data_IF_001698016798
#
_entry.id   IF_001698016798
#
_cell.length_a   1.000
_cell.length_b   1.000
_cell.length_c   1.000
_cell.angle_alpha   90.00
_cell.angle_beta   90.00
_cell.angle_gamma   90.00
#
_symmetry.space_group_name_H-M   'P 1'
#
loop_
_entity.id
_entity.type
_entity.pdbx_description
1 polymer ?
#
# COMPACT_ATOMS: atom_id res chain seq x y z
N UNK A 1 -18.79 2.27 -15.87
CA UNK A 1 -17.42 2.01 -14.96
C UNK A 1 -16.53 0.28 -15.96
N UNK A 2 -15.45 1.30 -17.06
CA UNK A 2 -15.40 0.24 -17.37
C UNK A 2 -14.29 -0.81 -16.45
N UNK A 3 -14.23 -2.09 -16.46
CA UNK A 3 -13.70 -3.02 -15.42
C UNK A 3 -12.22 -3.23 -15.45
N UNK A 4 -11.84 -2.96 -16.59
CA UNK A 4 -10.17 -2.82 -17.26
C UNK A 4 -9.58 -1.81 -16.43
N UNK A 5 -10.15 -0.80 -15.75
CA UNK A 5 -9.57 0.23 -14.71
C UNK A 5 -9.45 -0.02 -13.13
N UNK A 6 -10.23 -0.87 -13.23
CA UNK A 6 -10.10 -1.55 -11.47
C UNK A 6 -8.42 -2.13 -10.98
N UNK A 7 -7.83 -1.31 -10.08
CA UNK A 7 -6.08 -1.79 -9.67
C UNK A 7 -6.90 -3.19 -9.13
N UNK A 8 -5.63 -4.09 -9.49
CA UNK A 8 -5.41 -5.58 -8.30
C UNK A 8 -5.17 -5.25 -6.66
N UNK A 9 -5.64 -6.03 -6.48
CA UNK A 9 -4.99 -6.38 -4.62
C UNK A 9 -3.48 -5.93 -4.90
N UNK A 10 -3.26 -5.54 -3.92
CA UNK A 10 -1.55 -5.00 -3.94
C UNK A 10 -1.36 -6.36 -2.56
N UNK A 11 -0.28 -7.20 -3.26
CA UNK A 11 -0.07 -8.23 -2.73
C UNK A 11 1.46 -8.44 -2.68
N UNK A 12 2.59 -7.21 -2.61
CA UNK A 12 3.77 -7.40 -2.72
C UNK A 12 4.63 -7.46 -1.22
N UNK A 13 5.30 -8.60 -1.92
CA UNK A 13 6.21 -8.76 -0.41
C UNK A 13 6.97 -7.25 -0.14
N UNK A 14 7.29 -6.89 1.07
CA UNK A 14 8.39 -5.46 1.61
C UNK A 14 9.69 -5.93 1.25
N UNK A 15 9.91 -7.38 1.13
CA UNK A 15 11.34 -7.93 1.26
C UNK A 15 11.78 -7.97 0.08
N UNK A 16 10.85 -7.62 -1.13
CA UNK A 16 11.25 -8.44 -2.51
C UNK A 16 12.10 -7.33 -2.98
N UNK A 17 13.43 -7.45 -4.05
CA UNK A 17 13.90 -6.45 -4.45
C UNK A 17 13.35 -5.74 -5.95
N UNK A 18 11.73 -6.37 -5.76
CA UNK A 18 10.90 -5.64 -6.67
C UNK A 18 9.78 -4.54 -6.30
N UNK A 19 9.59 -5.27 -4.89
CA UNK A 19 8.75 -4.37 -4.41
C UNK A 19 8.30 -3.07 -4.16
N UNK A 20 9.24 -1.88 -4.06
CA UNK A 20 9.60 -0.77 -4.68
C UNK A 20 8.71 -0.48 -6.25
N UNK A 21 9.23 -1.11 -7.40
CA UNK A 21 8.97 -0.94 -8.54
C UNK A 21 7.01 -1.83 -8.61
N UNK A 22 6.61 -2.67 -7.73
CA UNK A 22 5.47 -3.14 -7.65
C UNK A 22 4.85 -1.97 -6.84
N UNK A 23 5.20 -1.45 -6.10
CA UNK A 23 4.48 -0.14 -5.06
C UNK A 23 4.08 0.67 -6.28
N UNK A 24 5.02 1.44 -7.04
CA UNK A 24 5.32 2.44 -7.22
C UNK A 24 4.16 1.84 -8.92
N UNK A 25 4.36 1.20 -9.72
CA UNK A 25 3.31 0.85 -10.53
C UNK A 25 1.77 0.80 -9.74
N UNK A 26 1.57 -0.01 -8.73
CA UNK A 26 0.40 -0.61 -8.40
C UNK A 26 -0.06 1.12 -8.26
N UNK A 27 0.88 2.15 -6.91
CA UNK A 27 0.04 3.45 -6.81
C UNK A 27 -0.19 4.38 -8.03
N UNK A 28 0.39 4.25 -8.78
CA UNK A 28 0.16 4.67 -10.21
C UNK A 28 -1.61 4.34 -11.10
N UNK A 29 -1.46 3.21 -11.19
CA UNK A 29 -3.05 2.56 -11.50
C UNK A 29 -3.99 3.13 -10.56
N UNK A 30 -3.39 3.03 -8.86
CA UNK A 30 -4.52 3.11 -7.71
C UNK A 30 -4.88 4.94 -7.97
N UNK A 31 -4.20 5.85 -8.35
CA UNK A 31 -4.61 7.12 -8.79
C UNK A 31 -5.25 7.27 -10.21
N UNK A 32 -4.82 6.98 -10.68
CA UNK A 32 -5.57 6.43 -12.07
C UNK A 32 -7.25 6.24 -11.98
N UNK A 33 -7.64 4.86 -11.29
CA UNK A 33 -8.48 4.75 -10.51
C UNK A 33 -9.47 5.68 -10.16
N UNK A 34 -8.68 6.44 -8.71
CA UNK A 34 -8.92 7.15 -8.15
C UNK A 34 -9.71 8.53 -8.99
N UNK A 35 -8.85 9.34 -9.76
CA UNK A 35 -9.46 9.95 -10.77
C UNK A 35 -10.27 9.58 -11.69
N UNK A 36 -11.03 8.47 -12.04
CA UNK A 36 -12.09 8.21 -12.59
C UNK A 36 -13.05 7.76 -11.72
N UNK A 37 -13.03 7.47 -10.71
CA UNK A 37 -14.23 7.54 -9.10
C UNK A 37 -14.16 8.85 -8.65
N UNK A 38 -13.58 9.56 -9.03
CA UNK A 38 -13.28 11.36 -8.40
C UNK A 38 -14.53 11.76 -8.55
N UNK A 39 -15.74 11.52 -9.33
CA UNK A 39 -17.08 12.10 -9.77
C UNK A 39 -17.83 11.43 -8.35
N UNK A 40 -17.52 10.44 -7.98
CA UNK A 40 -18.32 9.99 -7.32
C UNK A 40 -17.97 10.42 -5.86
N UNK A 41 -16.63 11.26 -5.12
CA UNK A 41 -16.05 11.82 -3.79
C UNK A 41 -16.05 10.58 -2.91
N UNK A 42 -15.14 9.40 -3.71
CA UNK A 42 -15.22 8.04 -2.65
C UNK A 42 -14.58 8.68 -1.64
N UNK A 43 -14.22 7.73 -0.36
CA UNK A 43 -13.53 7.73 -0.05
C UNK A 43 -12.14 7.55 0.19
N UNK A 44 -11.01 8.00 -0.30
CA UNK A 44 -9.47 7.33 -0.28
C UNK A 44 -9.00 6.60 0.43
N UNK A 45 -9.33 6.75 1.69
CA UNK A 45 -8.32 5.51 2.74
C UNK A 45 -9.74 4.63 2.76
N UNK A 46 -10.88 3.81 2.39
CA UNK A 46 -11.33 3.64 2.76
C UNK A 46 -11.37 2.36 1.50
N UNK A 47 -11.28 2.99 0.10
CA UNK A 47 -10.81 2.72 -1.15
C UNK A 47 -9.41 1.86 -1.29
N UNK A 48 -8.36 2.29 -0.73
CA UNK A 48 -6.95 1.88 -0.23
C UNK A 48 -7.29 0.71 0.70
N UNK A 49 -8.34 0.46 1.50
CA UNK A 49 -8.11 -0.56 2.69
C UNK A 49 -8.56 -2.30 1.73
N UNK A 50 -9.79 -1.43 0.68
CA UNK A 50 -10.45 -2.00 -0.19
C UNK A 50 -8.87 -3.00 -1.55
N UNK A 51 -8.47 -2.15 -1.41
CA UNK A 51 -7.22 -2.91 -2.83
C UNK A 51 -5.83 -2.93 -1.87
N UNK A 52 -5.91 -3.11 -0.75
CA UNK A 52 -4.35 -3.44 -0.39
C UNK A 52 -4.67 -5.42 0.54
N UNK A 53 -3.33 -6.19 -0.02
CA UNK A 53 -4.10 -7.28 0.81
C UNK A 53 -3.90 -7.27 2.34
N UNK A 54 -4.81 -8.12 3.36
CA UNK A 54 -4.78 -7.61 5.22
C UNK A 54 -3.43 -7.66 5.34
N UNK A 55 -2.35 -8.36 4.64
CA UNK A 55 -0.99 -7.87 5.69
C UNK A 55 -0.46 -6.83 5.60
N UNK A 56 -1.01 -5.87 4.18
CA UNK A 56 -0.70 -4.35 4.25
C UNK A 56 -1.27 -3.68 4.58
N UNK A 57 -2.93 -4.04 4.91
CA UNK A 57 -3.89 -3.43 5.76
C UNK A 57 -3.76 -3.10 7.16
N UNK A 58 -2.53 -4.10 8.00
CA UNK A 58 -2.28 -4.38 9.17
C UNK A 58 -1.66 -3.40 9.28
N UNK A 59 -0.55 -2.74 8.88
CA UNK A 59 0.65 -1.80 8.46
C UNK A 59 -0.20 -0.31 8.35
N UNK A 60 -1.31 -0.15 7.88
CA UNK A 60 -1.84 1.48 7.93
C UNK A 60 -3.53 1.28 8.39
N UNK A 61 -4.12 0.07 9.20
CA UNK A 61 -5.04 0.36 10.30
C UNK A 61 -5.01 1.41 11.13
N UNK A 62 -3.97 1.29 11.60
CA UNK A 62 -3.64 3.21 12.83
C UNK A 62 -3.83 4.01 12.03
N UNK A 63 -3.83 4.01 10.93
CA UNK A 63 -3.46 5.38 9.99
C UNK A 63 -5.44 5.58 9.73
N UNK A 64 -5.77 7.30 10.45
CA UNK A 64 -6.82 7.75 10.17
C UNK A 64 -7.26 8.67 8.83
N UNK A 65 -5.65 9.09 8.16
CA UNK A 65 -5.44 9.84 7.18
C UNK A 65 -5.10 8.60 5.86
N UNK A 66 -5.33 9.24 4.91
CA UNK A 66 -4.87 8.53 3.09
C UNK A 66 -3.32 8.94 3.21
N UNK A 67 -2.92 9.88 3.16
CA UNK A 67 -1.89 10.88 2.98
C UNK A 67 -1.15 9.76 4.13
N UNK A 68 -1.32 9.70 5.67
CA UNK A 68 -0.56 9.27 6.78
C UNK A 68 0.06 7.65 6.22
N UNK A 69 -1.56 6.71 5.74
CA UNK A 69 -1.11 5.40 5.41
C UNK A 69 -0.26 5.39 4.10
N UNK A 70 -0.34 6.23 3.07
CA UNK A 70 0.41 5.97 2.09
C UNK A 70 1.61 6.32 1.97
N UNK A 71 2.45 7.71 3.27
CA UNK A 71 3.42 7.50 3.73
C UNK A 71 4.10 6.27 4.50
N UNK A 72 3.02 5.50 5.53
CA UNK A 72 3.70 4.57 5.90
C UNK A 72 4.02 3.17 4.73
N UNK A 73 3.05 3.16 3.97
CA UNK A 73 3.35 2.16 2.53
C UNK A 73 4.63 2.85 2.23
N UNK A 74 4.72 3.57 1.75
CA UNK A 74 6.56 4.13 1.17
C UNK A 74 7.35 3.93 1.99
N UNK A 75 7.12 4.19 3.41
CA UNK A 75 8.58 4.19 4.24
C UNK A 75 8.55 2.33 4.57
N UNK A 76 7.87 1.70 4.24
CA UNK A 76 7.73 0.23 4.24
C UNK A 76 8.36 -0.69 3.12
N UNK A 77 8.15 -0.10 1.57
CA UNK A 77 9.08 -0.71 0.79
C UNK A 77 9.87 0.34 -0.05
N UNK A 78 9.85 1.20 0.34
CA UNK A 78 11.11 2.59 -0.18
C UNK A 78 11.95 2.26 0.90
N UNK A 79 11.91 1.37 2.09
CA UNK A 79 13.69 1.95 3.00
C UNK A 79 14.70 1.61 2.13
N UNK A 80 15.57 2.28 3.05
CA UNK A 80 16.86 2.21 2.53
C UNK A 80 17.22 1.30 2.98
N UNK A 81 18.01 0.34 2.68
CA UNK A 81 18.62 -1.09 3.41
C UNK A 81 19.23 -0.67 4.24
N UNK A 82 18.28 -0.83 5.79
CA UNK A 82 18.76 -1.01 7.03
C UNK A 82 18.17 -1.48 8.20
N UNK A 83 18.30 -2.61 8.16
CA UNK A 83 18.50 -3.11 9.44
C UNK A 83 17.88 -3.01 10.81
N UNK A 84 16.65 -2.76 10.67
CA UNK A 84 14.89 -2.98 11.68
C UNK A 84 13.98 -4.29 11.57
N UNK A 85 14.07 -4.80 10.70
CA UNK A 85 13.46 -6.35 10.63
C UNK A 85 13.85 -7.31 11.37
N UNK A 86 15.33 -7.26 11.76
CA UNK A 86 16.10 -8.21 12.19
C UNK A 86 15.56 -8.03 14.32
N UNK A 87 15.19 -7.00 14.44
CA UNK A 87 14.64 -6.81 16.13
C UNK A 87 13.16 -7.80 16.43
N UNK A 88 12.23 -7.76 15.35
CA UNK A 88 10.93 -8.43 15.51
C UNK A 88 10.77 -10.19 15.64
N UNK A 89 12.26 -10.36 15.16
CA UNK A 89 12.70 -12.07 15.36
C UNK A 89 13.68 -12.73 16.58
N UNK A 90 14.03 -11.54 17.27
CA UNK A 90 14.76 -12.08 18.23
C UNK A 90 14.29 -12.27 19.76
N UNK A 91 12.99 -11.86 19.95
CA UNK A 91 12.30 -12.13 21.22
C UNK A 91 11.97 -13.50 21.27
N UNK A 92 12.04 -14.60 20.06
CA UNK A 92 11.67 -16.30 20.46
C UNK A 92 13.00 -16.77 20.76
N UNK A 93 14.16 -16.64 21.72
CA UNK A 93 15.11 -17.88 21.64
C UNK A 93 14.57 -17.17 23.39
#
# INVERSE_FOLDING_TARGET
MDPQLRPRFFDADPNSTDAVKRLNHWFRTFKTYLKTVESSKPDKLETLIHFVDPLVHDHIADHTDYESAIDTLRKLYVRPKNVIYARYLQQTY
#
